data_IF_364445455920
#
_entry.id   IF_364445455920
#
_cell.length_a   1.000
_cell.length_b   1.000
_cell.length_c   1.000
_cell.angle_alpha   90.00
_cell.angle_beta   90.00
_cell.angle_gamma   90.00
#
_symmetry.space_group_name_H-M   'P 1'
#
loop_
_entity.id
_entity.type
_entity.pdbx_description
1 polymer ?
#
# COMPACT_ATOMS: atom_id res chain seq x y z
N UNK A 1 3.50 11.36 -19.16
CA UNK A 1 4.06 10.18 -19.40
C UNK A 1 4.22 10.40 -17.47
N UNK A 2 3.51 8.95 -16.79
CA UNK A 2 2.68 8.97 -15.39
C UNK A 2 3.73 8.63 -14.47
N UNK A 3 3.79 9.25 -13.24
CA UNK A 3 3.99 9.16 -12.21
C UNK A 3 3.26 7.30 -11.52
N UNK A 4 3.81 6.57 -11.55
CA UNK A 4 3.14 5.34 -11.21
C UNK A 4 3.09 5.18 -9.78
N UNK A 5 2.12 4.61 -8.96
CA UNK A 5 1.40 4.94 -7.99
C UNK A 5 1.51 2.95 -7.87
N UNK A 6 1.50 2.51 -7.12
CA UNK A 6 1.37 1.45 -6.34
C UNK A 6 1.43 0.65 -5.17
N UNK A 7 0.00 -0.04 -4.86
CA UNK A 7 0.32 -0.55 -3.43
C UNK A 7 -0.15 -1.84 -3.57
N UNK A 8 0.89 -2.94 -2.46
CA UNK A 8 1.08 -4.43 -2.49
C UNK A 8 0.47 -4.42 -0.95
N UNK A 9 -0.31 -5.05 -0.79
CA UNK A 9 -0.73 -5.45 0.41
C UNK A 9 -0.20 -7.05 0.46
N UNK A 10 1.05 -7.73 1.55
CA UNK A 10 1.19 -8.88 1.75
C UNK A 10 0.60 -9.08 2.87
N UNK A 11 0.09 -10.40 3.00
CA UNK A 11 0.45 -11.14 4.53
C UNK A 11 1.29 -11.44 5.11
N UNK A 12 1.71 -12.21 5.82
CA UNK A 12 2.81 -12.44 7.12
C UNK A 12 3.17 -13.69 6.53
N UNK A 13 1.93 -14.78 6.21
CA UNK A 13 3.13 -16.13 5.03
C UNK A 13 3.53 -15.21 3.66
N UNK A 14 3.96 -14.06 3.58
CA UNK A 14 4.64 -14.23 2.35
C UNK A 14 4.01 -13.75 1.28
N UNK A 15 2.82 -14.47 1.05
CA UNK A 15 1.22 -14.25 -0.30
C UNK A 15 1.31 -12.29 -0.05
N UNK A 16 1.58 -12.27 -1.53
CA UNK A 16 0.58 -10.96 -1.85
C UNK A 16 -0.95 -11.03 -1.73
N UNK A 17 -1.47 -10.40 -1.27
CA UNK A 17 -3.34 -10.44 -0.95
C UNK A 17 -4.01 -9.41 -2.15
N UNK A 18 -3.23 -8.13 -1.95
CA UNK A 18 -3.54 -7.33 -3.12
C UNK A 18 -2.52 -7.13 -3.76
N UNK A 19 -2.51 -6.39 -4.85
CA UNK A 19 -1.61 -5.93 -6.02
C UNK A 19 -2.43 -4.87 -7.22
N UNK A 20 -2.49 -3.44 -6.38
CA UNK A 20 -3.24 -2.78 -7.28
C UNK A 20 -2.65 -2.26 -8.76
N UNK A 21 -1.42 -2.77 -8.85
CA UNK A 21 -0.65 -3.06 -10.29
C UNK A 21 -0.82 -4.19 -10.90
N UNK A 22 -1.47 -5.54 -10.44
CA UNK A 22 -1.75 -5.91 -11.07
C UNK A 22 -3.27 -6.63 -11.59
N UNK A 23 -3.88 -6.17 -10.49
CA UNK A 23 -5.64 -5.94 -10.51
C UNK A 23 -6.09 -4.69 -11.25
N UNK A 24 -5.28 -3.99 -11.40
CA UNK A 24 -5.67 -2.85 -12.31
C UNK A 24 -6.48 -1.51 -11.24
N UNK A 25 -6.69 -2.09 -9.64
CA UNK A 25 -7.24 -1.41 -8.89
C UNK A 25 -6.78 0.01 -8.56
N UNK A 26 -7.82 0.93 -8.65
CA UNK A 26 -7.38 2.38 -8.26
C UNK A 26 -6.91 2.64 -6.88
N UNK A 27 -6.22 3.63 -6.39
CA UNK A 27 -6.05 3.42 -5.00
C UNK A 27 -5.55 5.24 -4.62
N UNK A 28 -6.27 5.75 -3.88
CA UNK A 28 -5.67 6.93 -3.30
C UNK A 28 -4.97 6.63 -2.02
N UNK A 29 -4.20 7.95 -1.62
CA UNK A 29 -3.40 7.53 -0.08
C UNK A 29 -3.46 9.37 0.06
N UNK A 30 -4.07 8.86 1.42
CA UNK A 30 -4.23 10.87 1.80
C UNK A 30 -3.85 10.83 3.48
N UNK A 31 -3.46 12.17 3.66
CA UNK A 31 -3.28 12.26 5.44
C UNK A 31 -4.88 12.27 6.23
N UNK A 32 -4.51 11.16 7.04
CA UNK A 32 -5.79 11.33 8.31
C UNK A 32 -5.20 11.74 9.49
N UNK A 33 -6.32 11.88 10.56
CA UNK A 33 -5.35 12.46 12.09
C UNK A 33 -5.02 11.31 12.42
N UNK A 34 -5.38 9.95 11.98
CA UNK A 34 -4.48 9.24 12.70
C UNK A 34 -3.10 8.67 12.04
N UNK A 35 -2.63 9.38 10.88
CA UNK A 35 -1.77 8.98 10.25
C UNK A 35 -1.66 9.52 8.28
N UNK A 36 -1.82 8.04 8.19
CA UNK A 36 -2.16 7.45 6.63
C UNK A 36 -3.86 6.54 6.35
N UNK A 37 -3.92 7.33 5.28
CA UNK A 37 -5.53 7.16 4.81
C UNK A 37 -5.28 6.25 3.71
N UNK A 38 -5.49 5.57 3.43
CA UNK A 38 -5.36 4.49 1.98
C UNK A 38 -6.77 4.19 1.52
N UNK A 39 -7.42 4.58 0.44
CA UNK A 39 -8.62 4.12 -0.37
C UNK A 39 -8.33 3.33 -1.57
N UNK A 40 -9.40 2.74 -1.45
CA UNK A 40 -8.98 1.36 -2.93
C UNK A 40 -9.97 0.48 -3.67
N UNK A 41 -10.52 1.38 -4.68
CA UNK A 41 -12.06 1.27 -5.13
C UNK A 41 -11.69 -0.39 -6.27
N UNK A 42 -12.62 -0.57 -6.38
CA UNK A 42 -12.78 -1.82 -7.50
C UNK A 42 -12.28 -2.98 -6.48
N UNK A 43 -12.28 -2.91 -5.09
CA UNK A 43 -12.20 -4.48 -4.33
C UNK A 43 -13.33 -4.95 -4.15
N UNK A 44 -12.48 -6.44 -4.59
CA UNK A 44 -14.13 -7.69 -3.97
C UNK A 44 -14.08 -7.77 -2.47
N UNK A 45 -15.78 -8.00 -2.17
CA UNK A 45 -15.89 -8.20 -0.68
C UNK A 45 -14.98 -9.60 0.07
N UNK A 46 -15.35 -10.71 -1.15
CA UNK A 46 -14.24 -11.72 -1.21
C UNK A 46 -12.59 -11.58 -0.01
N UNK A 47 -12.33 -10.84 -1.13
CA UNK A 47 -11.02 -9.99 -0.74
C UNK A 47 -10.48 -9.09 0.79
N UNK A 48 -11.25 -7.89 0.60
CA UNK A 48 -11.54 -7.21 1.66
C UNK A 48 -11.68 -8.14 3.04
N UNK A 49 -13.11 -9.35 3.01
CA UNK A 49 -13.16 -9.93 4.21
C UNK A 49 -11.75 -10.94 4.65
N UNK A 50 -10.88 -11.04 3.50
CA UNK A 50 -10.09 -11.75 3.94
C UNK A 50 -8.63 -11.03 4.37
N UNK A 51 -8.73 -9.78 4.02
CA UNK A 51 -7.63 -8.96 4.64
C UNK A 51 -7.82 -7.87 5.84
N UNK A 52 -9.23 -8.18 6.30
CA UNK A 52 -9.86 -8.03 7.47
C UNK A 52 -9.04 -8.99 8.68
N UNK A 53 -9.74 -10.25 8.59
CA UNK A 53 -9.31 -11.32 9.03
C UNK A 53 -7.87 -11.54 8.89
N UNK A 54 -7.07 -10.87 8.37
CA UNK A 54 -5.61 -10.85 8.96
C UNK A 54 -5.05 -9.47 9.09
N UNK A 55 -5.61 -8.59 9.30
CA UNK A 55 -5.49 -6.83 9.44
C UNK A 55 -4.44 -6.84 10.58
N UNK A 56 -3.68 -7.62 11.39
CA UNK A 56 -2.45 -7.83 12.11
C UNK A 56 -1.62 -8.27 11.78
N UNK A 57 -1.51 -9.04 10.70
CA UNK A 57 -0.42 -9.60 10.21
C UNK A 57 0.07 -9.20 8.52
N UNK A 58 -0.69 -8.12 7.70
CA UNK A 58 -0.10 -7.55 6.77
C UNK A 58 0.33 -6.68 6.60
N UNK A 59 1.35 -6.23 5.73
CA UNK A 59 2.42 -5.37 5.70
C UNK A 59 1.77 -4.68 4.36
N UNK A 60 2.10 -3.00 4.29
CA UNK A 60 1.44 -2.56 3.04
C UNK A 60 2.48 -1.84 2.19
N UNK A 61 2.94 -1.79 1.62
CA UNK A 61 3.97 -1.71 0.71
C UNK A 61 3.37 -0.39 -0.29
N UNK A 62 4.13 0.58 -0.21
CA UNK A 62 3.54 1.73 -1.69
C UNK A 62 4.83 1.63 -2.43
N UNK A 63 4.61 2.06 -3.84
CA UNK A 63 5.91 2.58 -4.34
C UNK A 63 5.03 3.85 -5.30
N UNK A 64 6.16 4.56 -5.83
CA UNK A 64 5.99 5.99 -6.49
C UNK A 64 6.98 5.69 -7.32
N UNK A 65 6.83 5.14 -8.98
CA UNK A 65 8.16 4.93 -9.70
C UNK A 65 7.99 6.32 -10.75
N UNK A 66 9.04 6.83 -10.16
CA UNK A 66 8.92 8.15 -11.23
C UNK A 66 9.70 7.92 -12.60
N UNK A 67 9.28 7.48 -13.69
CA UNK A 67 10.06 7.30 -15.11
C UNK A 67 10.87 8.64 -15.68
N UNK A 68 10.53 9.39 -15.16
CA UNK A 68 10.78 11.21 -15.87
C UNK A 68 12.73 11.14 -15.15
N UNK A 69 12.80 11.12 -13.51
CA UNK A 69 13.36 11.43 -12.33
C UNK A 69 14.20 10.14 -12.67
N UNK A 70 13.95 9.18 -13.24
CA UNK A 70 14.50 7.60 -12.52
C UNK A 70 14.56 7.34 -11.17
N UNK A 71 13.53 8.00 -10.64
CA UNK A 71 13.61 7.79 -9.19
C UNK A 71 12.12 6.70 -8.69
N UNK A 72 12.86 5.59 -7.90
CA UNK A 72 12.02 4.63 -7.45
C UNK A 72 11.63 4.81 -5.96
N UNK A 73 10.81 5.27 -5.60
CA UNK A 73 10.74 5.38 -3.97
C UNK A 73 9.73 4.22 -3.21
N UNK A 74 10.37 3.66 -2.39
CA UNK A 74 9.22 2.64 -1.26
C UNK A 74 8.49 2.90 -0.44
N UNK A 75 7.68 3.08 0.29
CA UNK A 75 7.08 3.31 1.78
C UNK A 75 6.68 2.13 2.10
N UNK A 76 7.15 1.27 3.41
CA UNK A 76 6.36 0.60 4.34
C UNK A 76 5.67 1.17 5.02
N UNK A 77 3.78 1.01 4.95
CA UNK A 77 3.38 1.37 5.67
C UNK A 77 2.79 0.59 6.95
N UNK A 78 2.74 0.88 8.01
CA UNK A 78 2.25 0.11 9.20
C UNK A 78 2.01 0.99 10.14
N UNK A 79 0.96 0.27 11.10
CA UNK A 79 0.19 1.16 12.22
C UNK A 79 1.09 -0.04 13.52
N UNK A 80 1.31 1.53 14.73
CA UNK A 80 1.63 0.86 15.84
C UNK A 80 0.80 -0.02 16.83
N UNK A 81 -0.23 0.18 16.32
CA UNK A 81 -1.52 -0.83 17.24
C UNK A 81 -1.99 -1.33 16.59
N UNK A 82 -3.11 -1.21 15.36
CA UNK A 82 -4.11 -2.58 14.17
C UNK A 82 -4.50 -1.24 13.44
N UNK A 83 -3.86 -1.77 12.36
CA UNK A 83 -4.59 -0.92 11.23
C UNK A 83 -6.39 -0.56 11.29
N UNK A 84 -7.01 0.70 10.79
CA UNK A 84 -8.37 0.45 10.83
C UNK A 84 -8.18 0.22 9.76
N UNK A 85 -9.61 -0.90 9.23
CA UNK A 85 -9.52 -1.29 7.50
C UNK A 85 -11.42 -1.24 8.08
N UNK A 86 -11.84 -0.41 6.80
CA UNK A 86 -13.10 -0.47 6.36
C UNK A 86 -13.66 -0.36 5.19
N UNK A 87 -14.39 -1.45 4.45
CA UNK A 87 -14.73 -2.07 3.48
C UNK A 87 -16.05 -1.15 2.97
N UNK A 88 -16.76 -0.60 2.12
CA UNK A 88 -17.76 -0.01 1.45
C UNK A 88 -18.34 -0.94 0.49
N UNK A 89 -19.28 -1.96 0.64
CA UNK A 89 -19.71 -2.74 -0.71
C UNK A 89 -20.84 -2.28 -1.62
N UNK A 90 -20.85 -1.19 -0.89
CA UNK A 90 -22.14 -0.21 -1.99
C UNK A 90 -21.41 1.05 -3.15
N UNK A 91 -20.02 0.73 -2.86
CA UNK A 91 -19.14 1.58 -3.75
C UNK A 91 -17.66 0.75 -4.05
N UNK A 92 -17.88 -0.23 -3.55
CA UNK A 92 -16.90 -1.40 -3.77
C UNK A 92 -15.08 -0.91 -3.04
N UNK A 93 -15.21 -0.68 -2.19
CA UNK A 93 -14.27 0.86 -1.91
C UNK A 93 -13.85 0.36 -0.30
N UNK A 94 -12.33 -0.23 -0.11
CA UNK A 94 -11.59 -0.83 1.03
C UNK A 94 -10.74 0.36 1.15
N UNK A 95 -11.14 1.24 2.33
CA UNK A 95 -10.00 2.22 3.40
C UNK A 95 -9.55 1.38 4.14
N UNK A 96 -8.10 1.87 4.37
CA UNK A 96 -7.46 1.40 5.62
C UNK A 96 -6.34 2.56 5.91
N UNK A 97 -6.60 2.80 7.30
CA UNK A 97 -5.59 3.67 7.86
C UNK A 97 -4.76 3.16 8.92
N UNK A 98 -3.59 4.20 8.62
CA UNK A 98 -2.03 3.02 9.47
C UNK A 98 -1.51 4.53 9.94
N UNK A 99 -0.78 4.58 11.32
CA UNK A 99 0.01 5.79 11.60
C UNK A 99 0.78 5.92 10.83
N UNK A 100 1.88 5.12 10.46
CA UNK A 100 3.39 5.60 10.03
C UNK A 100 3.39 4.95 8.88
N UNK A 101 4.38 6.41 7.99
CA UNK A 101 4.67 5.79 6.76
C UNK A 101 6.01 5.64 7.08
N UNK A 102 6.56 4.73 6.82
CA UNK A 102 8.43 4.92 6.56
C UNK A 102 8.72 4.77 5.47
N UNK A 103 9.24 5.54 4.84
CA UNK A 103 10.18 5.71 3.28
C UNK A 103 11.14 4.88 3.76
N UNK A 104 11.19 3.84 2.75
CA UNK A 104 12.31 3.00 2.56
C UNK A 104 13.74 3.71 0.83
N UNK A 105 13.89 4.60 0.97
CA UNK A 105 15.16 5.05 0.02
C UNK A 105 15.96 4.05 -0.18
N UNK A 106 16.23 3.26 -1.06
CA UNK A 106 17.22 2.29 -1.44
C UNK A 106 17.83 3.33 -2.59
N UNK A 107 18.86 4.05 -1.38
CA UNK A 107 19.68 3.94 -2.24
C UNK A 107 20.59 3.63 -3.01
N UNK A 108 20.41 3.40 -4.37
CA UNK A 108 21.27 2.49 -5.45
C UNK A 108 22.44 3.51 -5.59
N UNK A 109 22.58 4.33 -5.08
CA UNK A 109 24.27 5.02 -5.09
C UNK A 109 25.23 4.04 -4.12
N UNK A 110 24.94 2.60 -3.72
CA UNK A 110 26.43 2.30 -3.57
C UNK A 110 27.62 2.03 -5.21
N UNK A 111 27.71 3.65 -5.39
CA UNK A 111 29.34 3.66 -6.03
C UNK A 111 30.37 2.32 -5.52
N UNK A 112 30.02 1.79 -6.54
CA UNK A 112 31.22 0.39 -5.92
C UNK A 112 32.03 0.62 -7.44
N UNK A 113 32.76 1.56 -7.80
CA UNK A 113 33.83 1.88 -8.68
C UNK A 113 35.18 1.36 -7.72
N UNK A 114 35.67 0.53 -8.57
CA UNK A 114 36.86 -0.16 -8.59
C UNK A 114 37.24 -0.72 -10.11
#
# INVERSE_FOLDING_TARGET
>A
MALQRKLIIKGGVGRALLDTSKLGCKFTLEQSPRGWKMQIADVQAELAASLESMIQEIHFFYYEDDEELRSHHKWWLSDLDCPVMSYDPQSATLTIEVSERVGFTVDSSEHGQK
#
